data_IF_067015892043
#
_entry.id   IF_067015892043
#
_cell.length_a   1.000
_cell.length_b   1.000
_cell.length_c   1.000
_cell.angle_alpha   90.00
_cell.angle_beta   90.00
_cell.angle_gamma   90.00
#
_symmetry.space_group_name_H-M   'P 1'
#
loop_
_entity.id
_entity.type
_entity.pdbx_description
1 polymer ?
#
# COMPACT_ATOMS: atom_id res chain seq x y z
N UNK A 1 -11.21 9.60 30.39
CA UNK A 1 -10.78 9.05 31.94
C UNK A 1 -11.07 10.38 33.08
N UNK A 2 -10.52 11.57 32.73
CA UNK A 2 -10.66 12.42 34.02
C UNK A 2 -12.06 12.77 34.73
N UNK A 3 -12.84 12.84 34.28
CA UNK A 3 -14.22 13.16 34.08
C UNK A 3 -14.95 11.18 34.83
N UNK A 4 -14.83 10.54 34.31
CA UNK A 4 -15.18 8.87 35.16
C UNK A 4 -14.63 9.01 36.41
N UNK A 5 -13.62 8.46 36.26
CA UNK A 5 -12.64 9.01 37.63
C UNK A 5 -13.13 9.79 38.40
N UNK A 6 -13.32 11.43 38.28
CA UNK A 6 -13.92 12.31 39.52
C UNK A 6 -15.29 11.62 39.61
N UNK A 7 -16.23 11.48 38.80
CA UNK A 7 -16.95 10.92 39.27
C UNK A 7 -17.07 9.48 40.24
N UNK A 8 -16.07 9.05 40.60
CA UNK A 8 -15.87 7.83 41.42
C UNK A 8 -16.27 6.81 40.49
N UNK A 9 -16.33 6.43 39.41
CA UNK A 9 -16.13 5.60 38.38
C UNK A 9 -15.09 4.74 38.08
N UNK A 10 -15.20 3.91 38.13
CA UNK A 10 -13.46 2.94 37.28
C UNK A 10 -13.56 3.07 35.84
N UNK A 11 -12.35 3.56 35.67
CA UNK A 11 -11.52 3.68 34.09
C UNK A 11 -10.12 3.29 34.25
N UNK A 12 -9.97 1.92 33.86
CA UNK A 12 -8.93 1.38 34.82
C UNK A 12 -7.92 1.54 33.07
N UNK A 13 -8.45 1.27 31.85
CA UNK A 13 -7.98 1.36 30.57
C UNK A 13 -8.30 2.86 30.29
N UNK A 14 -7.23 3.50 29.36
CA UNK A 14 -7.36 4.51 28.34
C UNK A 14 -6.39 4.07 27.05
N UNK A 15 -7.13 3.70 26.54
CA UNK A 15 -6.66 3.10 24.84
C UNK A 15 -6.78 4.11 23.79
N UNK A 16 -5.45 4.29 23.24
CA UNK A 16 -5.82 5.21 21.82
C UNK A 16 -5.10 4.62 21.05
N UNK A 17 -4.98 5.29 19.62
CA UNK A 17 -4.09 5.10 18.50
C UNK A 17 -4.59 4.96 17.42
N UNK A 18 -3.67 5.49 16.10
CA UNK A 18 -3.61 5.23 14.87
C UNK A 18 -2.03 4.92 14.35
N UNK A 19 -1.90 4.23 13.20
CA UNK A 19 -0.10 4.26 13.13
C UNK A 19 0.56 5.65 12.93
N UNK A 20 0.02 6.87 12.51
CA UNK A 20 0.44 8.18 12.43
C UNK A 20 0.74 8.47 13.90
N UNK A 21 -0.45 8.45 14.69
CA UNK A 21 -0.06 9.16 16.12
C UNK A 21 0.56 7.96 17.05
N UNK A 22 0.37 6.80 17.28
CA UNK A 22 1.27 6.03 17.37
C UNK A 22 2.90 6.64 17.22
N UNK A 23 3.67 6.64 16.22
CA UNK A 23 4.56 7.25 15.77
C UNK A 23 4.98 8.59 16.06
N UNK A 24 3.65 9.63 16.21
CA UNK A 24 4.51 11.02 16.70
C UNK A 24 4.18 11.39 18.17
N UNK A 25 3.97 10.58 18.62
CA UNK A 25 3.19 10.82 20.11
C UNK A 25 4.23 11.26 21.37
N UNK A 26 4.40 12.63 21.81
CA UNK A 26 5.08 13.31 22.50
C UNK A 26 4.80 12.74 23.60
N UNK A 27 3.48 12.71 24.11
CA UNK A 27 3.15 12.20 25.34
C UNK A 27 2.05 11.33 25.62
N UNK A 28 2.14 10.56 26.80
CA UNK A 28 0.82 9.00 26.62
C UNK A 28 0.89 8.93 28.12
N UNK A 29 1.34 10.18 28.72
CA UNK A 29 0.88 10.18 30.47
C UNK A 29 -0.68 9.87 30.59
N UNK A 30 -0.94 8.40 31.54
CA UNK A 30 -2.06 8.13 31.32
C UNK A 30 -2.59 7.31 30.47
N UNK A 31 -2.50 7.32 29.57
CA UNK A 31 -2.48 6.05 28.80
C UNK A 31 -2.07 4.76 28.98
N UNK A 32 -2.63 3.63 28.75
CA UNK A 32 -2.44 2.28 29.00
C UNK A 32 -2.15 1.16 28.22
N UNK A 33 -2.62 1.94 26.81
CA UNK A 33 -2.23 0.91 25.80
C UNK A 33 -2.00 2.07 24.66
N UNK A 34 -1.18 1.57 23.18
CA UNK A 34 -1.80 2.60 21.79
C UNK A 34 -1.49 1.40 20.39
N UNK A 35 -2.99 1.56 20.01
CA UNK A 35 -3.13 0.47 19.02
C UNK A 35 -2.84 1.25 17.52
N UNK A 36 -1.66 0.47 16.82
CA UNK A 36 -1.77 0.59 15.62
C UNK A 36 -1.52 -1.04 14.76
N UNK A 37 -1.78 -0.47 13.13
CA UNK A 37 -2.00 -2.16 12.32
C UNK A 37 -1.41 -1.76 11.28
N UNK A 38 -1.16 -0.71 9.98
CA UNK A 38 -1.15 -0.73 8.87
C UNK A 38 0.43 -0.19 9.13
N UNK A 39 1.23 -0.30 10.05
CA UNK A 39 2.38 -0.29 10.24
C UNK A 39 3.51 -0.67 10.37
N UNK A 40 2.58 -2.12 10.49
CA UNK A 40 3.49 -3.42 9.70
C UNK A 40 3.80 -3.59 7.79
N UNK A 41 2.95 -2.71 7.65
CA UNK A 41 3.41 -2.88 6.07
C UNK A 41 3.74 -1.75 5.47
N UNK A 42 3.92 -0.28 6.21
CA UNK A 42 3.23 0.61 5.99
C UNK A 42 2.58 0.39 4.27
N UNK A 43 1.94 1.78 3.86
CA UNK A 43 1.49 2.32 2.45
C UNK A 43 1.79 3.53 1.22
N UNK A 44 0.76 3.96 0.61
CA UNK A 44 1.22 4.98 -0.05
C UNK A 44 0.58 6.14 0.14
N UNK A 45 -1.01 5.82 1.29
CA UNK A 45 -1.22 6.84 2.04
C UNK A 45 0.07 7.04 3.02
N UNK A 46 -0.19 6.37 3.96
CA UNK A 46 0.82 6.60 5.09
C UNK A 46 2.32 7.03 4.47
N UNK A 47 2.79 6.87 3.21
CA UNK A 47 4.15 7.85 2.88
C UNK A 47 3.66 9.02 2.78
N UNK A 48 2.40 9.29 2.31
CA UNK A 48 1.94 10.75 1.71
C UNK A 48 1.68 11.30 2.58
N UNK A 49 1.62 10.84 4.00
CA UNK A 49 1.40 11.77 5.39
C UNK A 49 2.66 11.58 6.21
N UNK A 50 3.49 11.29 5.65
CA UNK A 50 4.95 11.30 6.31
C UNK A 50 4.91 10.33 7.49
N UNK A 51 4.04 9.74 7.50
CA UNK A 51 4.01 8.85 8.70
C UNK A 51 5.09 7.43 8.33
N UNK A 52 5.85 6.90 7.17
CA UNK A 52 7.14 6.30 6.46
C UNK A 52 7.16 6.72 5.42
N UNK A 53 8.39 5.68 4.92
CA UNK A 53 8.84 6.32 3.24
C UNK A 53 8.11 5.29 2.47
N UNK A 54 8.54 5.40 1.29
CA UNK A 54 7.90 4.06 0.04
C UNK A 54 9.11 3.00 -0.07
N UNK A 55 10.28 3.37 0.62
CA UNK A 55 11.13 2.46 0.52
C UNK A 55 10.93 1.65 2.26
N UNK A 56 10.31 2.07 3.28
CA UNK A 56 9.46 1.13 4.53
C UNK A 56 8.37 0.48 4.06
N UNK A 57 7.29 0.34 2.81
CA UNK A 57 6.35 -0.26 2.32
C UNK A 57 6.86 -1.91 2.16
N UNK A 58 6.82 -2.76 2.76
CA UNK A 58 6.74 -4.30 2.75
C UNK A 58 5.46 -5.07 2.11
N UNK A 59 4.74 -4.31 1.81
CA UNK A 59 3.42 -5.12 0.92
C UNK A 59 3.26 -4.69 -0.33
N UNK A 60 3.56 -5.32 -1.48
CA UNK A 60 3.37 -5.27 -2.78
C UNK A 60 2.75 -6.06 -3.37
N UNK A 61 1.79 -6.29 -4.52
CA UNK A 61 1.53 -6.96 -5.61
C UNK A 61 1.89 -7.18 -6.81
N UNK A 62 2.60 -8.64 -6.79
CA UNK A 62 3.11 -8.77 -8.34
C UNK A 62 2.29 -8.61 -8.93
N UNK A 63 2.61 -8.56 -10.34
CA UNK A 63 1.92 -8.10 -11.53
C UNK A 63 2.54 -8.99 -12.56
N UNK A 64 2.20 -9.18 -14.21
CA UNK A 64 2.51 -9.53 -14.84
C UNK A 64 2.39 -8.45 -15.97
N UNK A 65 2.89 -8.27 -17.04
CA UNK A 65 3.02 -7.46 -18.42
C UNK A 65 1.84 -8.43 -19.60
N UNK A 66 0.90 -8.20 -19.72
CA UNK A 66 0.25 -9.13 -20.86
C UNK A 66 -0.28 -8.34 -21.63
N UNK A 67 0.18 -7.05 -21.98
CA UNK A 67 -0.84 -6.08 -23.41
C UNK A 67 0.40 -4.83 -23.18
N UNK A 68 -0.05 -4.31 -24.22
CA UNK A 68 0.84 -2.36 -24.66
C UNK A 68 -0.34 -2.25 -25.91
N UNK A 69 -0.42 -0.90 -25.25
CA UNK A 69 -1.16 0.02 -26.43
C UNK A 69 -0.17 1.09 -26.61
N UNK A 70 0.68 1.11 -27.59
CA UNK A 70 1.88 1.63 -28.19
C UNK A 70 1.77 3.20 -27.91
N UNK A 71 0.44 3.22 -29.00
CA UNK A 71 0.03 4.61 -29.50
C UNK A 71 -0.49 5.59 -27.65
N UNK A 72 -0.72 4.85 -26.89
CA UNK A 72 -1.28 5.76 -25.30
C UNK A 72 -0.16 5.91 -24.92
N UNK A 73 1.02 4.98 -25.01
CA UNK A 73 2.27 4.68 -23.94
C UNK A 73 1.71 3.74 -22.75
N UNK A 74 0.74 3.22 -22.95
CA UNK A 74 -0.03 2.13 -21.98
C UNK A 74 0.75 0.57 -21.56
N UNK A 75 0.83 0.24 -20.81
CA UNK A 75 1.42 -1.07 -20.35
C UNK A 75 0.41 -1.52 -19.38
N UNK A 76 -0.39 -2.93 -20.12
CA UNK A 76 -1.15 -3.75 -19.58
C UNK A 76 -0.82 -4.83 -18.61
N UNK A 77 -1.22 -4.94 -17.07
CA UNK A 77 -0.96 -5.46 -16.56
C UNK A 77 -1.93 -6.59 -15.94
N UNK A 78 -1.67 -7.64 -15.15
CA UNK A 78 -2.80 -8.50 -14.80
C UNK A 78 -3.10 -8.39 -13.23
N UNK A 79 -2.97 -7.06 -12.68
CA UNK A 79 -3.13 -6.58 -11.68
C UNK A 79 -4.33 -5.64 -11.60
N UNK A 80 -5.54 -6.01 -11.38
CA UNK A 80 -6.84 -5.12 -11.14
C UNK A 80 -7.13 -4.38 -10.39
N UNK A 81 -8.23 -4.03 -10.19
CA UNK A 81 -8.78 -3.08 -9.02
C UNK A 81 -9.37 -4.73 -8.31
N UNK A 82 -9.51 -6.00 -8.10
CA UNK A 82 -9.61 -7.08 -7.97
C UNK A 82 -7.94 -7.57 -7.16
N UNK A 83 -7.03 -7.03 -7.65
CA UNK A 83 -5.66 -7.88 -7.05
C UNK A 83 -5.41 -6.67 -6.41
N UNK A 84 -5.73 -5.19 -6.49
CA UNK A 84 -5.23 -3.85 -5.68
C UNK A 84 -6.26 -3.20 -4.92
N UNK A 85 -7.51 -3.63 -5.20
CA UNK A 85 -8.73 -3.05 -4.41
C UNK A 85 -8.75 -1.62 -5.42
N UNK A 86 -10.00 -1.07 -4.61
CA UNK A 86 -10.82 0.36 -5.41
C UNK A 86 -10.30 1.27 -4.59
N UNK A 87 -9.26 1.27 -3.69
CA UNK A 87 -8.90 1.99 -2.98
C UNK A 87 -7.72 3.65 -3.49
N UNK A 88 -8.54 4.58 -3.45
CA UNK A 88 -7.70 5.81 -4.29
C UNK A 88 -7.57 6.72 -2.87
N UNK A 89 -7.01 6.33 -2.29
CA UNK A 89 -6.98 7.33 -0.97
C UNK A 89 -5.99 8.32 -0.94
N UNK A 90 -5.27 8.14 -2.07
CA UNK A 90 -3.84 8.94 -2.50
C UNK A 90 -4.22 10.20 -3.29
N UNK A 91 -5.66 10.03 -4.02
CA UNK A 91 -6.43 10.97 -5.00
C UNK A 91 -6.30 12.41 -4.37
N UNK A 92 -6.51 12.50 -2.91
CA UNK A 92 -6.93 13.89 -2.47
C UNK A 92 -5.20 14.48 -1.61
N UNK A 93 -3.80 13.78 -1.89
CA UNK A 93 -3.25 13.93 -1.62
C UNK A 93 -2.03 15.26 -2.41
N UNK A 94 -0.81 15.35 -1.65
CA UNK A 94 -0.35 16.40 -2.75
C UNK A 94 0.37 15.66 -3.79
N UNK A 95 0.60 14.39 -3.89
CA UNK A 95 0.86 13.23 -4.92
C UNK A 95 -0.22 12.23 -5.03
N UNK A 96 -0.94 12.14 -6.00
CA UNK A 96 -2.05 11.05 -6.53
C UNK A 96 -0.81 9.93 -7.23
N UNK A 97 -0.96 8.84 -6.57
CA UNK A 97 -0.50 7.93 -6.97
C UNK A 97 -1.23 6.77 -7.94
N UNK A 98 -2.24 6.86 -8.05
CA UNK A 98 -3.35 6.20 -9.24
C UNK A 98 -3.62 5.03 -8.50
N UNK A 99 -4.10 3.83 -8.49
CA UNK A 99 -3.99 2.40 -8.09
C UNK A 99 -2.39 1.88 -7.61
N UNK A 100 -1.99 2.86 -7.49
CA UNK A 100 -0.20 2.47 -6.60
C UNK A 100 0.72 2.20 -7.79
N UNK A 101 2.29 2.65 -6.89
CA UNK A 101 3.51 2.66 -7.87
C UNK A 101 4.23 1.60 -8.43
N UNK A 102 4.48 1.85 -9.46
CA UNK A 102 5.08 0.44 -10.09
C UNK A 102 6.64 0.37 -9.75
N UNK A 103 6.83 -0.79 -9.00
CA UNK A 103 8.73 -0.97 -9.11
C UNK A 103 8.98 -2.42 -10.26
N UNK A 104 10.28 -2.23 -10.17
CA UNK A 104 11.03 -3.51 -10.71
C UNK A 104 10.58 -4.62 -9.99
N UNK A 105 11.10 -5.82 -10.47
CA UNK A 105 10.89 -6.62 -9.33
C UNK A 105 11.69 -7.19 -7.77
N UNK A 106 12.88 -6.54 -8.47
CA UNK A 106 13.99 -5.64 -6.87
C UNK A 106 12.68 -4.87 -5.40
N UNK A 107 11.97 -4.35 -6.55
CA UNK A 107 10.56 -3.85 -5.66
C UNK A 107 11.44 -1.97 -5.92
N UNK A 108 12.15 -1.76 -6.98
CA UNK A 108 12.77 -0.23 -7.09
C UNK A 108 11.52 0.42 -7.61
N UNK A 109 11.13 1.41 -7.14
CA UNK A 109 9.63 2.50 -7.98
C UNK A 109 10.71 2.87 -8.97
N UNK A 110 10.05 2.02 -10.28
CA UNK A 110 10.45 3.32 -11.39
C UNK A 110 9.50 4.38 -11.48
N UNK A 111 10.43 5.67 -12.36
CA UNK A 111 9.85 7.25 -12.35
C UNK A 111 8.94 7.26 -12.70
N UNK A 112 8.06 8.09 -12.06
CA UNK A 112 6.76 8.67 -11.75
C UNK A 112 5.86 7.19 -12.43
N UNK A 113 6.22 6.16 -12.73
CA UNK A 113 5.39 4.95 -12.78
C UNK A 113 3.95 4.25 -12.46
N UNK A 114 3.39 4.48 -12.68
CA UNK A 114 2.16 4.36 -12.10
C UNK A 114 0.94 3.11 -12.41
N UNK A 115 -0.04 2.54 -12.08
CA UNK A 115 -1.03 2.27 -12.53
C UNK A 115 -1.91 3.07 -12.31
N UNK A 116 -2.55 3.74 -13.54
CA UNK A 116 -3.20 5.22 -13.89
C UNK A 116 -4.53 4.53 -13.57
N UNK A 117 -5.20 3.75 -13.98
CA UNK A 117 -6.60 2.94 -14.05
C UNK A 117 -6.58 1.51 -13.93
N UNK A 118 -7.69 1.12 -13.66
CA UNK A 118 -7.80 -0.66 -13.50
C UNK A 118 -9.50 -0.90 -13.50
N UNK A 119 -9.59 -1.99 -14.59
CA UNK A 119 -10.36 -2.55 -14.86
C UNK A 119 -10.47 -3.70 -13.75
N UNK A 120 -11.56 -4.71 -13.70
CA UNK A 120 -11.51 -5.79 -12.83
C UNK A 120 -10.16 -6.66 -12.52
N UNK A 121 -9.60 -6.85 -13.53
CA UNK A 121 -8.49 -8.02 -13.55
C UNK A 121 -7.15 -7.48 -14.38
N UNK A 122 -7.59 -6.15 -14.83
CA UNK A 122 -6.14 -5.30 -15.83
C UNK A 122 -6.19 -4.22 -15.25
N UNK A 123 -4.74 -3.81 -15.01
CA UNK A 123 -3.85 -2.37 -14.92
C UNK A 123 -3.63 -2.19 -15.90
N UNK A 124 -4.03 -0.42 -15.84
CA UNK A 124 -3.30 0.04 -17.19
C UNK A 124 -2.48 1.18 -16.69
N UNK A 125 -1.20 0.69 -16.52
CA UNK A 125 0.63 0.86 -16.24
C UNK A 125 0.68 2.49 -17.15
N UNK A 126 0.84 3.09 -16.80
CA UNK A 126 1.30 5.13 -17.61
C UNK A 126 2.41 5.74 -16.54
N UNK A 127 2.50 6.68 -17.60
CA UNK A 127 3.68 8.05 -16.55
C UNK A 127 2.77 8.65 -16.55
N UNK A 128 2.98 9.06 -14.76
CA UNK A 128 1.78 10.35 -14.49
C UNK A 128 2.01 11.41 -15.47
N UNK A 129 0.40 11.76 -15.70
CA UNK A 129 0.39 13.34 -16.75
C UNK A 129 1.22 13.97 -15.96
N UNK A 130 2.03 14.69 -17.46
CA UNK A 130 3.17 15.60 -17.14
C UNK A 130 4.52 15.12 -16.26
N UNK A 131 4.63 14.15 -16.77
CA UNK A 131 6.20 13.50 -16.17
C UNK A 131 6.93 13.65 -17.53
N UNK A 132 8.47 13.73 -16.91
CA UNK A 132 9.37 13.85 -18.03
C UNK A 132 10.03 12.80 -17.98
N UNK A 133 9.92 10.92 -17.19
CA UNK A 133 10.46 10.14 -16.93
C UNK A 133 10.48 9.57 -18.82
N UNK A 134 11.16 8.44 -18.71
CA UNK A 134 10.96 7.65 -19.93
C UNK A 134 10.39 5.93 -19.53
N UNK A 135 9.18 5.94 -20.06
CA UNK A 135 8.32 4.56 -20.05
C UNK A 135 9.61 3.63 -20.55
N UNK A 136 9.37 2.61 -19.31
CA UNK A 136 10.61 1.58 -19.72
C UNK A 136 10.08 0.69 -20.43
N UNK A 137 10.95 -0.03 -21.37
CA UNK A 137 10.62 -1.33 -22.13
C UNK A 137 10.25 -2.20 -21.43
N UNK A 138 8.69 -2.94 -20.74
CA UNK A 138 8.85 -4.07 -20.16
C UNK A 138 8.12 -4.73 -21.76
N UNK A 139 8.97 -6.32 -21.52
CA UNK A 139 8.19 -7.00 -22.80
C UNK A 139 7.15 -7.80 -21.60
N UNK A 140 6.59 -7.96 -22.81
CA UNK A 140 4.94 -9.49 -22.38
C UNK A 140 5.75 -10.65 -21.64
N UNK A 141 5.19 -11.21 -20.93
CA UNK A 141 5.77 -11.59 -19.16
C UNK A 141 6.56 -11.05 -18.72
N UNK A 142 7.07 -10.15 -18.68
CA UNK A 142 7.92 -9.72 -17.49
C UNK A 142 7.21 -9.13 -16.08
N UNK A 143 7.59 -9.30 -15.48
CA UNK A 143 7.02 -9.07 -13.96
C UNK A 143 7.32 -7.59 -13.56
N UNK A 144 6.47 -7.58 -12.60
CA UNK A 144 6.64 -5.93 -11.94
C UNK A 144 5.90 -5.92 -10.54
N UNK A 145 6.18 -5.23 -9.33
CA UNK A 145 5.73 -4.93 -8.19
C UNK A 145 5.10 -3.87 -8.08
N UNK A 146 3.70 -3.56 -7.98
CA UNK A 146 3.22 -2.51 -7.26
C UNK A 146 2.32 -2.24 -6.16
N UNK A 147 3.41 -1.29 -5.46
CA UNK A 147 2.81 -0.80 -3.99
C UNK A 147 1.71 -0.06 -3.91
N UNK A 148 0.96 -0.37 -2.75
CA UNK A 148 -0.71 -0.50 -2.73
C UNK A 148 -0.46 1.02 -1.97
N UNK A 149 -2.11 1.82 -2.02
CA UNK A 149 -2.79 2.93 -1.90
C UNK A 149 -2.59 2.93 -0.31
N UNK A 150 -3.36 1.05 0.28
CA UNK A 150 -3.54 1.38 1.38
C UNK A 150 -3.51 -0.67 1.36
N UNK A 151 -2.50 -0.39 3.05
CA UNK A 151 -2.39 -2.21 2.82
C UNK A 151 -3.30 -2.70 2.70
N UNK A 152 -4.45 -2.48 4.05
CA UNK A 152 -5.62 -3.21 4.86
C UNK A 152 -6.53 -3.53 3.25
N UNK A 153 -6.59 -2.38 2.48
CA UNK A 153 -7.69 -3.11 1.83
C UNK A 153 -7.17 -3.22 0.46
N UNK A 154 -5.74 -3.46 -0.08
CA UNK A 154 -5.40 -4.31 -0.85
C UNK A 154 -5.05 -5.76 -0.74
N UNK A 155 -4.65 -5.84 0.44
CA UNK A 155 -4.43 -7.13 1.42
C UNK A 155 -5.43 -7.91 1.67
N UNK A 156 -6.89 -7.45 1.75
CA UNK A 156 -8.34 -7.96 1.72
C UNK A 156 -8.63 -8.45 0.79
N UNK A 157 -7.98 -8.29 -0.69
CA UNK A 157 -8.20 -9.22 -1.77
C UNK A 157 -7.73 -10.69 -1.72
N UNK A 158 -6.75 -10.62 -1.28
CA UNK A 158 -5.88 -12.06 -1.63
C UNK A 158 -6.22 -12.97 -0.07
N UNK A 159 -6.42 -14.45 -0.71
CA UNK A 159 -6.30 -15.27 0.64
C UNK A 159 -4.88 -15.74 1.33
N UNK A 160 -4.34 -15.03 0.85
CA UNK A 160 -2.75 -15.61 1.57
C UNK A 160 -1.65 -14.43 0.83
N UNK A 161 -0.56 -14.40 1.60
CA UNK A 161 0.97 -13.66 1.32
C UNK A 161 1.71 -14.40 1.25
N UNK A 162 2.51 -14.32 0.30
CA UNK A 162 3.81 -15.01 -0.26
C UNK A 162 5.01 -13.77 0.57
N UNK A 163 5.40 -14.26 1.69
CA UNK A 163 6.66 -14.29 2.34
C UNK A 163 7.93 -13.46 2.01
N UNK A 164 8.65 -12.57 1.75
CA UNK A 164 9.68 -13.34 0.83
C UNK A 164 11.06 -12.77 2.15
N UNK A 165 12.14 -13.94 1.79
CA UNK A 165 13.08 -13.23 2.59
C UNK A 165 14.40 -12.48 2.20
N UNK A 166 15.20 -12.31 2.78
CA UNK A 166 16.23 -11.25 2.53
C UNK A 166 16.93 -11.36 0.56
N UNK A 167 16.67 -12.53 0.26
CA UNK A 167 17.48 -12.80 -1.14
C UNK A 167 16.28 -12.60 -1.92
N UNK A 168 14.92 -12.17 -1.54
CA UNK A 168 13.77 -12.22 -2.88
C UNK A 168 13.00 -13.48 -2.62
N UNK A 169 13.24 -14.55 -1.99
CA UNK A 169 12.75 -15.84 -2.19
C UNK A 169 10.98 -16.12 -1.03
N UNK A 170 10.67 -16.91 -1.79
CA UNK A 170 9.44 -17.10 -0.69
C UNK A 170 9.30 -17.93 0.02
N UNK A 171 9.59 -17.60 1.85
CA UNK A 171 9.92 -17.80 2.50
C UNK A 171 8.67 -18.49 3.54
N UNK A 172 7.44 -18.30 3.35
CA UNK A 172 6.35 -18.91 3.82
C UNK A 172 4.99 -18.26 3.08
N UNK A 173 4.20 -18.79 3.37
CA UNK A 173 2.67 -18.41 3.15
C UNK A 173 1.92 -18.38 4.08
N UNK A 174 1.63 -17.01 4.40
CA UNK A 174 0.53 -16.73 5.59
C UNK A 174 -1.08 -16.50 4.93
N UNK A 175 -1.90 -17.17 5.70
CA UNK A 175 -3.14 -17.42 5.48
C UNK A 175 -3.69 -16.35 5.66
N UNK A 176 -4.19 -15.94 5.38
CA UNK A 176 -5.23 -14.39 5.56
C UNK A 176 -7.08 -15.06 6.39
N UNK A 177 -7.19 -14.74 7.82
CA UNK A 177 -8.34 -14.85 7.98
C UNK A 177 -9.30 -14.04 7.01
N UNK A 178 -10.50 -14.77 6.45
CA UNK A 178 -11.32 -13.91 6.04
C UNK A 178 -13.16 -14.15 5.65
N UNK A 179 -13.95 -13.05 5.61
CA UNK A 179 -15.35 -13.06 6.47
C UNK A 179 -15.72 -12.32 7.74
N UNK A 180 -16.51 -12.72 8.56
CA UNK A 180 -16.83 -12.24 9.60
C UNK A 180 -18.23 -13.50 10.20
#
# INVERSE_FOLDING_TARGET
AGHLRAAGLPCPVVSVGSTPTARFAKDLDGVTEVRAGVFMFGDLFQAGIGSCGADDIALSVLATVIGHQAAKGWIIVDAGWMALSRDRGTARQAVDQGYGIVCDPAGRPYPDLIVRDANQEHGIVALRPGSRAALPELALGARLRILPNHACATAAQHACYHVLDASGRVSATWPRIAGW
#
